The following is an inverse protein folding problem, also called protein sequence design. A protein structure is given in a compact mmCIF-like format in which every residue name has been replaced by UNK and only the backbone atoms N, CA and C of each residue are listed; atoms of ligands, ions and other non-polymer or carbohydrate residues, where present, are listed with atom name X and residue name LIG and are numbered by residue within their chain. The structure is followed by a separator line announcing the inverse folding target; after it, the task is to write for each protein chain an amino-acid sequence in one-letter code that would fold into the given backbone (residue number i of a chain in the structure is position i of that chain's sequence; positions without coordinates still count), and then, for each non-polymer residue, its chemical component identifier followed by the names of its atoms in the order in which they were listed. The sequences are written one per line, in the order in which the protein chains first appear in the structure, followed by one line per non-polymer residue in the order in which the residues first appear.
data_IF_970697928037
#
_entry.id   IF_970697928037
#
_cell.length_a   1.000
_cell.length_b   1.000
_cell.length_c   1.000
_cell.angle_alpha   90.00
_cell.angle_beta   90.00
_cell.angle_gamma   90.00
#
_symmetry.space_group_name_H-M   'P 1'
#
loop_
_entity.id
_entity.type
_entity.pdbx_description
1 polymer ?
#
# COMPACT_ATOMS: atom_id res chain seq x y z
N UNK A 1 14.31 -9.28 20.84
CA UNK A 1 13.49 -8.33 19.47
C UNK A 1 14.49 -8.69 18.68
N UNK A 2 14.06 -8.47 17.40
CA UNK A 2 15.00 -8.24 16.04
C UNK A 2 14.82 -7.15 16.04
N UNK A 3 15.16 -5.75 16.29
CA UNK A 3 15.40 -4.42 15.72
C UNK A 3 15.49 -4.21 14.48
N UNK A 4 16.44 -4.62 13.95
CA UNK A 4 16.77 -4.62 12.36
C UNK A 4 15.60 -4.91 11.87
N UNK A 5 15.07 -6.35 11.61
CA UNK A 5 13.92 -6.51 10.84
C UNK A 5 12.58 -5.44 11.10
N UNK A 6 12.48 -5.01 12.37
CA UNK A 6 10.96 -4.19 12.59
C UNK A 6 11.58 -2.53 12.07
N UNK A 7 12.90 -2.33 11.75
CA UNK A 7 13.21 -1.19 10.77
C UNK A 7 13.35 -1.24 9.86
N UNK A 8 13.36 -2.42 9.27
CA UNK A 8 13.05 -2.87 8.05
C UNK A 8 11.48 -2.50 7.38
N UNK A 9 11.14 -3.60 8.05
CA UNK A 9 9.43 -3.43 8.07
C UNK A 9 9.03 -2.56 8.29
N UNK A 10 8.84 -1.45 9.17
CA UNK A 10 8.50 0.28 9.64
C UNK A 10 8.84 0.72 7.96
N UNK A 11 9.93 0.55 7.60
CA UNK A 11 10.90 1.42 6.86
C UNK A 11 9.84 1.18 5.12
N UNK A 12 9.17 0.28 4.73
CA UNK A 12 8.25 -0.53 3.86
C UNK A 12 7.25 0.47 3.64
N UNK A 13 6.98 0.96 4.95
CA UNK A 13 5.50 1.86 4.97
C UNK A 13 5.74 3.12 4.94
N UNK A 14 6.59 3.82 4.71
CA UNK A 14 7.28 5.20 4.21
C UNK A 14 7.57 5.47 3.35
N UNK A 15 7.48 6.21 2.51
CA UNK A 15 7.40 7.03 1.38
C UNK A 15 7.92 8.19 1.19
N UNK A 16 9.05 8.45 0.97
CA UNK A 16 9.94 10.07 0.62
C UNK A 16 9.17 11.04 -0.09
N UNK A 17 8.02 11.10 -0.30
CA UNK A 17 7.17 11.65 -0.90
C UNK A 17 5.13 12.38 -0.68
N UNK A 18 4.70 13.04 -0.45
CA UNK A 18 3.38 13.19 -0.46
C UNK A 18 2.52 12.36 -1.20
N UNK A 19 2.21 11.49 -1.18
CA UNK A 19 0.68 10.83 -2.19
C UNK A 19 -0.56 11.37 -1.26
N UNK A 20 -1.48 12.17 -1.90
CA UNK A 20 -2.72 11.74 -1.73
C UNK A 20 -3.78 10.49 -2.53
N UNK A 21 -4.73 10.56 -1.95
CA UNK A 21 -5.67 9.81 -2.82
C UNK A 21 -6.01 9.91 -3.90
N UNK A 22 -5.64 11.48 -4.08
CA UNK A 22 -6.06 12.13 -5.45
C UNK A 22 -5.27 12.40 -6.10
N UNK A 23 -3.64 12.09 -5.58
CA UNK A 23 -2.70 11.60 -6.69
C UNK A 23 -2.48 10.68 -7.46
N UNK A 24 -3.46 9.47 -6.25
CA UNK A 24 -3.23 8.06 -6.67
C UNK A 24 -4.75 8.09 -7.86
N UNK A 25 -5.60 8.50 -7.69
CA UNK A 25 -6.82 8.73 -8.50
C UNK A 25 -6.30 9.54 -10.05
N UNK A 26 -5.37 10.45 -9.94
CA UNK A 26 -5.41 11.26 -11.15
C UNK A 26 -3.77 10.24 -11.94
N UNK A 27 -3.04 9.58 -11.15
CA UNK A 27 -2.14 8.28 -11.56
C UNK A 27 -2.51 7.08 -11.69
N UNK A 28 -4.04 6.88 -11.76
CA UNK A 28 -4.69 5.39 -11.78
C UNK A 28 -4.86 5.05 -13.00
N UNK A 29 -4.67 6.05 -14.11
CA UNK A 29 -4.39 5.44 -15.73
C UNK A 29 -2.94 5.05 -15.83
N UNK A 30 -1.97 4.79 -15.25
CA UNK A 30 -0.76 4.12 -15.05
C UNK A 30 -0.67 2.97 -14.71
N UNK A 31 -1.13 1.66 -15.63
CA UNK A 31 -0.94 0.57 -15.35
C UNK A 31 0.50 -0.07 -14.20
N UNK A 32 0.16 -0.13 -13.28
CA UNK A 32 1.21 -0.58 -12.07
C UNK A 32 1.42 0.54 -11.26
N UNK A 33 1.21 1.67 -11.01
CA UNK A 33 2.13 3.09 -10.51
C UNK A 33 2.99 2.33 -9.17
N UNK A 34 4.09 2.06 -9.38
CA UNK A 34 5.09 1.85 -8.43
C UNK A 34 5.52 3.07 -7.30
N UNK A 35 5.45 2.67 -6.00
CA UNK A 35 6.08 3.53 -5.39
C UNK A 35 7.33 3.10 -4.49
N UNK A 36 8.08 3.80 -4.57
CA UNK A 36 9.59 3.68 -3.82
C UNK A 36 9.41 3.97 -2.38
N UNK A 37 9.55 2.87 -1.35
CA UNK A 37 9.76 2.75 -0.07
C UNK A 37 11.16 3.69 0.42
N UNK A 38 11.19 3.64 2.08
CA UNK A 38 12.57 3.58 2.65
C UNK A 38 13.56 2.41 2.75
N UNK A 39 12.56 1.34 2.37
CA UNK A 39 13.28 -0.10 2.40
C UNK A 39 13.46 -0.19 1.00
N UNK A 40 15.12 -0.53 0.93
CA UNK A 40 15.62 -0.34 -1.22
C UNK A 40 15.18 -1.65 -1.34
N UNK A 41 14.38 -0.89 -2.16
CA UNK A 41 13.97 -2.39 -3.34
C UNK A 41 13.06 -2.97 -3.45
N UNK A 42 12.28 -2.36 -2.26
CA UNK A 42 10.85 -3.02 -1.89
C UNK A 42 9.71 -1.74 -2.45
N UNK A 43 9.11 -1.82 -3.41
CA UNK A 43 8.08 -1.05 -4.16
C UNK A 43 6.93 -0.82 -2.78
N UNK A 44 5.63 -0.06 -3.11
CA UNK A 44 4.24 -0.17 -2.37
C UNK A 44 3.80 -0.43 -4.54
N UNK A 45 2.53 -0.82 -4.23
CA UNK A 45 1.90 -0.97 -5.67
C UNK A 45 0.37 -0.52 -4.63
N UNK A 46 -0.63 0.08 -5.67
CA UNK A 46 -1.74 0.62 -5.08
C UNK A 46 -2.66 0.62 -6.80
N UNK A 47 -3.74 0.13 -5.99
CA UNK A 47 -5.15 0.00 -6.89
C UNK A 47 -6.33 0.74 -6.28
N UNK A 48 -7.11 1.68 -6.90
CA UNK A 48 -8.32 2.14 -6.63
C UNK A 48 -9.27 1.37 -7.62
N UNK A 49 -10.14 0.96 -6.38
CA UNK A 49 -11.70 0.80 -6.68
C UNK A 49 -12.43 1.98 -6.88
N UNK A 50 -13.72 2.14 -8.04
CA UNK A 50 -14.41 2.85 -8.21
C UNK A 50 -16.15 2.57 -8.07
N UNK A 51 -15.65 1.29 -7.20
CA UNK A 51 -17.50 0.85 -6.84
C UNK A 51 -18.81 1.76 -6.43
N UNK A 52 -17.77 2.19 -5.28
CA UNK A 52 -18.54 3.78 -5.01
C UNK A 52 -17.39 5.00 -5.44
N UNK A 53 -18.04 5.67 -6.21
CA UNK A 53 -17.58 6.90 -6.45
C UNK A 53 -17.24 7.71 -5.56
N UNK A 54 -17.93 8.05 -4.50
CA UNK A 54 -18.04 8.79 -3.41
C UNK A 54 -17.07 8.24 -2.23
N UNK A 55 -16.88 7.23 -1.82
CA UNK A 55 -15.88 6.42 -1.28
C UNK A 55 -15.10 5.42 -2.13
N UNK A 56 -14.10 5.70 -3.19
CA UNK A 56 -13.05 4.91 -3.65
C UNK A 56 -12.28 4.52 -2.59
N UNK A 57 -12.63 2.92 -2.96
CA UNK A 57 -11.42 2.24 -2.06
C UNK A 57 -10.29 1.71 -2.85
N UNK A 58 -9.35 1.97 -2.14
CA UNK A 58 -7.84 2.41 -2.07
C UNK A 58 -7.36 0.91 -1.30
N UNK A 59 -6.57 0.14 -2.61
CA UNK A 59 -6.02 -1.16 -1.50
C UNK A 59 -4.38 -0.65 -2.00
N UNK A 60 -3.21 -0.92 -1.39
CA UNK A 60 -1.78 -1.26 -1.21
C UNK A 60 -1.38 -2.36 -1.19
N UNK A 61 -0.58 -2.57 -1.82
CA UNK A 61 -0.07 -4.15 -2.04
C UNK A 61 1.91 -3.67 -1.32
N UNK A 62 2.31 -4.80 -0.56
CA UNK A 62 3.94 -4.25 -0.22
C UNK A 62 4.08 -5.60 0.11
N UNK A 63 5.71 -6.34 -0.46
CA UNK A 63 5.70 -7.37 0.23
C UNK A 63 5.17 -9.27 0.09
N UNK A 64 4.03 -8.81 -1.18
CA UNK A 64 2.91 -9.99 -0.71
C UNK A 64 2.35 -10.02 -0.19
N UNK A 65 1.34 -8.64 0.89
CA UNK A 65 0.55 -8.57 1.29
C UNK A 65 -0.49 -7.55 1.01
N UNK A 66 -1.50 -7.48 0.54
CA UNK A 66 -2.47 -6.37 0.37
C UNK A 66 -3.34 -5.87 1.64
N UNK A 67 -3.18 -4.72 1.56
CA UNK A 67 -3.76 -4.15 2.80
C UNK A 67 -4.97 -3.08 1.82
N UNK A 68 -5.82 -2.57 2.57
CA UNK A 68 -6.46 -1.12 2.11
C UNK A 68 -6.83 -0.33 3.33
N UNK A 69 -6.72 0.83 2.53
CA UNK A 69 -7.06 1.74 3.61
C UNK A 69 -8.11 1.83 4.18
N UNK A 70 -8.27 2.38 5.65
CA UNK A 70 -9.57 2.39 6.29
C UNK A 70 -9.63 4.20 6.88
N UNK A 71 -8.43 4.72 6.35
CA UNK A 71 -8.85 6.09 6.34
C UNK A 71 -7.55 6.52 4.84
N UNK A 72 -8.06 7.86 4.51
CA UNK A 72 -7.16 8.23 3.76
C UNK A 72 -6.68 9.82 4.14
N UNK A 73 -6.17 10.60 3.86
CA UNK A 73 -5.64 11.64 3.46
C UNK A 73 -5.48 12.10 5.14
N UNK A 74 -4.48 11.81 6.42
CA UNK A 74 -5.02 12.79 7.31
C UNK A 74 -3.13 13.38 7.25
N UNK A 75 -3.91 14.91 6.90
CA UNK A 75 -2.60 15.86 6.67
C UNK A 75 -1.92 16.16 7.91
N UNK A 76 -0.80 16.03 7.68
CA UNK A 76 0.61 16.04 8.60
C UNK A 76 1.18 17.63 8.52
N UNK A 77 2.43 18.04 9.02
CA UNK A 77 2.85 18.88 8.72
C UNK A 77 3.99 19.00 7.46
N UNK A 78 4.02 17.65 7.33
CA UNK A 78 5.19 17.07 6.37
C UNK A 78 4.85 16.09 5.80
N UNK A 79 3.81 15.87 5.34
CA UNK A 79 2.97 14.63 4.45
C UNK A 79 2.15 14.40 4.53
N UNK A 80 1.30 13.41 4.41
CA UNK A 80 -0.20 12.75 4.77
C UNK A 80 0.32 11.45 5.03
N UNK A 81 -0.96 10.90 6.58
CA UNK A 81 -0.47 9.38 6.47
C UNK A 81 -2.34 8.75 6.26
N UNK A 82 -2.08 7.86 5.53
CA UNK A 82 -2.85 6.64 5.33
C UNK A 82 -3.02 5.57 6.25
N UNK A 83 -3.97 5.21 6.69
CA UNK A 83 -4.49 3.87 7.94
C UNK A 83 -4.73 2.92 7.11
N UNK A 84 -3.74 1.72 7.17
CA UNK A 84 -4.15 0.32 6.43
C UNK A 84 -4.76 -0.65 7.66
N UNK A 85 -5.59 -1.39 7.01
CA UNK A 85 -5.62 -2.48 8.10
C UNK A 85 -4.88 -3.65 7.85
N UNK A 86 -4.00 -3.65 7.10
CA UNK A 86 -2.93 -4.54 7.45
C UNK A 86 -1.07 -4.39 7.81
N UNK A 87 -0.47 -4.97 8.40
CA UNK A 87 0.85 -4.82 8.07
C UNK A 87 1.69 -5.21 6.83
N UNK A 88 1.96 -5.03 6.37
CA UNK A 88 2.91 -4.95 4.83
C UNK A 88 4.03 -6.01 5.24
N UNK A 89 4.46 -7.04 4.41
CA UNK A 89 5.44 -7.90 4.87
C UNK A 89 5.42 -8.67 5.82
N UNK A 90 4.01 -8.42 6.72
CA UNK A 90 3.96 -9.72 7.24
C UNK A 90 3.01 -10.45 7.00
N UNK A 91 3.12 -11.20 5.93
CA UNK A 91 1.89 -12.42 5.22
C UNK A 91 0.99 -13.08 6.61
N UNK A 92 -0.52 -13.31 6.22
CA UNK A 92 -0.81 -13.49 6.92
C UNK A 92 -1.91 -14.74 6.21
N UNK A 93 -1.37 -14.82 5.23
CA UNK A 93 -1.86 -15.78 3.88
C UNK A 93 -1.20 -17.15 3.53
N UNK A 94 -1.51 -17.96 3.36
CA UNK A 94 -0.68 -18.87 2.27
C UNK A 94 -0.48 -18.62 1.19
N UNK A 95 0.25 -19.40 0.43
CA UNK A 95 0.27 -18.99 -1.50
C UNK A 95 -0.90 -19.09 -2.15
N UNK A 96 -1.98 -20.37 -1.87
CA UNK A 96 -2.94 -20.71 -2.08
C UNK A 96 -4.24 -19.74 -2.22
N UNK A 97 -4.16 -19.16 -0.67
CA UNK A 97 -5.25 -18.25 -0.48
C UNK A 97 -4.93 -16.52 -1.28
N UNK A 98 -3.09 -16.17 -1.54
CA UNK A 98 -2.85 -15.43 -1.99
C UNK A 98 -3.04 -15.58 -3.72
N UNK A 99 -2.65 -16.87 -4.21
CA UNK A 99 -3.35 -17.06 -5.52
C UNK A 99 -4.82 -16.98 -6.26
N UNK A 100 -5.54 -17.12 -5.14
CA UNK A 100 -7.21 -17.15 -5.32
C UNK A 100 -7.42 -15.75 -4.68
N UNK A 101 -6.94 -14.40 -4.41
CA UNK A 101 -7.52 -13.52 -3.93
C UNK A 101 -6.27 -12.25 -4.70
N UNK A 102 -5.35 -12.77 -5.21
CA UNK A 102 -4.89 -11.54 -6.23
C UNK A 102 -5.36 -11.65 -7.61
N UNK A 103 -5.46 -10.38 -8.05
CA UNK A 103 -6.82 -10.47 -9.46
C UNK A 103 -5.01 -10.16 -10.68
N UNK A 104 -4.23 -10.30 -10.48
CA UNK A 104 -2.76 -9.97 -11.18
C UNK A 104 -2.38 -11.81 -11.37
N UNK A 105 -2.83 -12.74 -10.32
CA UNK A 105 -1.69 -14.03 -10.43
C UNK A 105 -2.92 -14.97 -10.68
N UNK A 106 -4.55 -14.48 -11.31
CA UNK A 106 -5.26 -15.94 -11.64
C UNK A 106 -4.42 -15.94 -12.65
#
# INVERSE_FOLDING_TARGET
MNTEKISRLLRLHIVERILTTDELMDRNREPNLQVPTLNKGQNLYFAINFMDTESPVVTVEGAGVTGTLTTANVIARNGAVHIVDRLLGIPSQTVYEKLATDPILR
#
